data_IF_283305912795
#
_entry.id   IF_283305912795
#
_cell.length_a   1.000
_cell.length_b   1.000
_cell.length_c   1.000
_cell.angle_alpha   90.00
_cell.angle_beta   90.00
_cell.angle_gamma   90.00
#
_symmetry.space_group_name_H-M   'P 1'
#
loop_
_entity.id
_entity.type
_entity.pdbx_description
1 polymer ?
#
# COMPACT_ATOMS: atom_id res chain seq x y z
N UNK A 1 -12.60 -1.24 9.47
CA UNK A 1 -11.92 -0.11 9.93
C UNK A 1 -11.84 0.25 8.33
N UNK A 2 -11.92 1.97 8.23
CA UNK A 2 -11.75 2.60 7.61
C UNK A 2 -9.81 2.59 6.84
N UNK A 3 -8.81 2.60 7.26
CA UNK A 3 -7.67 2.42 7.33
C UNK A 3 -7.38 0.89 6.38
N UNK A 4 -8.36 -0.30 6.79
CA UNK A 4 -8.46 -1.67 6.25
C UNK A 4 -8.68 -1.68 4.84
N UNK A 5 -10.31 -0.73 4.77
CA UNK A 5 -10.61 -0.30 3.13
C UNK A 5 -9.70 0.19 2.45
N UNK A 6 -9.14 1.05 3.06
CA UNK A 6 -8.03 1.77 2.03
C UNK A 6 -6.65 1.27 1.59
N UNK A 7 -6.37 0.38 2.80
CA UNK A 7 -5.24 -0.66 2.05
C UNK A 7 -5.61 -1.19 1.35
N UNK A 8 -6.90 -2.12 1.26
CA UNK A 8 -6.94 -3.35 0.15
C UNK A 8 -7.70 -2.81 -1.07
N UNK A 9 -8.08 -1.61 -1.26
CA UNK A 9 -8.21 -0.91 -2.46
C UNK A 9 -6.68 -0.54 -2.77
N UNK A 10 -5.71 -0.15 -2.67
CA UNK A 10 -4.25 -0.03 -2.68
C UNK A 10 -4.37 -1.41 -3.40
N UNK A 11 -4.31 -2.05 -2.66
CA UNK A 11 -4.15 -3.94 -3.43
C UNK A 11 -4.70 -4.00 -4.88
N UNK A 12 -5.94 -3.73 -4.49
CA UNK A 12 -7.08 -3.96 -6.15
C UNK A 12 -6.20 -3.22 -6.65
N UNK A 13 -6.10 -1.85 -6.85
CA UNK A 13 -5.75 -0.89 -7.82
C UNK A 13 -4.41 -1.32 -8.61
N UNK A 14 -3.69 -2.10 -7.78
CA UNK A 14 -2.08 -2.36 -7.82
C UNK A 14 -2.28 -3.63 -8.89
N UNK A 15 -3.28 -4.47 -8.37
CA UNK A 15 -3.42 -6.15 -9.00
C UNK A 15 -4.29 -5.61 -10.57
N UNK A 16 -5.05 -4.66 -10.56
CA UNK A 16 -5.52 -4.28 -11.92
C UNK A 16 -4.28 -3.65 -12.71
N UNK A 17 -3.20 -2.91 -12.42
CA UNK A 17 -2.28 -2.39 -13.72
C UNK A 17 -1.48 -3.99 -13.68
N UNK A 18 -1.11 -5.07 -13.13
CA UNK A 18 -0.67 -5.82 -13.16
C UNK A 18 0.84 -6.10 -11.93
N UNK A 19 0.67 -5.24 -11.63
CA UNK A 19 1.92 -4.97 -10.54
C UNK A 19 1.96 -5.57 -9.56
N UNK A 20 0.80 -6.50 -9.29
CA UNK A 20 1.38 -7.21 -8.45
C UNK A 20 0.09 -8.44 -8.75
N UNK A 21 0.12 -9.47 -8.18
CA UNK A 21 -0.87 -10.82 -8.57
C UNK A 21 -1.42 -10.87 -6.85
N UNK A 22 -2.69 -10.93 -7.04
CA UNK A 22 -3.47 -11.39 -5.56
C UNK A 22 -3.38 -12.61 -5.30
N UNK A 23 -3.16 -13.20 -4.06
CA UNK A 23 -3.28 -14.20 -3.49
C UNK A 23 -3.52 -14.42 -2.33
N UNK A 24 -4.40 -15.35 -1.89
CA UNK A 24 -4.58 -15.26 -0.13
C UNK A 24 -3.42 -15.66 0.55
N UNK A 25 -2.74 -16.59 -0.07
CA UNK A 25 -1.70 -17.05 0.71
C UNK A 25 -0.30 -16.22 0.63
N UNK A 26 -0.10 -14.95 0.20
CA UNK A 26 0.66 -13.63 0.12
C UNK A 26 0.70 -12.88 1.56
N UNK A 27 1.72 -12.55 2.05
CA UNK A 27 1.78 -11.69 3.31
C UNK A 27 1.72 -10.38 2.95
N UNK A 28 1.66 -9.21 3.61
CA UNK A 28 1.82 -7.75 3.13
C UNK A 28 3.05 -8.38 2.51
N UNK A 29 4.48 -8.18 2.79
CA UNK A 29 5.73 -8.39 2.65
C UNK A 29 5.56 -8.93 1.64
N UNK A 30 5.33 -10.10 1.04
CA UNK A 30 5.05 -10.57 -0.70
C UNK A 30 4.65 -9.60 -1.43
N UNK A 31 3.48 -8.83 -1.10
CA UNK A 31 3.10 -8.07 -1.86
C UNK A 31 3.99 -6.78 -2.28
N UNK A 32 4.95 -6.35 -1.36
CA UNK A 32 5.77 -5.53 -1.14
C UNK A 32 7.19 -6.10 -2.12
N UNK A 33 7.64 -6.86 -1.66
CA UNK A 33 8.66 -7.95 -2.50
C UNK A 33 8.59 -7.59 -4.22
N UNK A 34 7.40 -8.34 -4.27
CA UNK A 34 6.50 -8.35 -5.58
C UNK A 34 6.73 -6.87 -6.52
N UNK A 35 5.73 -5.77 -5.71
CA UNK A 35 6.30 -4.64 -6.12
C UNK A 35 7.37 -3.76 -6.36
N UNK A 36 8.19 -4.19 -5.92
CA UNK A 36 9.33 -3.63 -6.42
C UNK A 36 9.99 -4.34 -7.43
N UNK A 37 10.07 -5.83 -7.76
CA UNK A 37 10.63 -6.21 -8.89
C UNK A 37 9.50 -5.99 -9.94
N UNK A 38 8.09 -5.89 -9.83
CA UNK A 38 7.83 -5.16 -11.41
C UNK A 38 7.55 -3.85 -11.67
N UNK A 39 7.71 -2.86 -10.69
CA UNK A 39 8.08 -1.82 -10.66
C UNK A 39 9.32 -0.93 -10.81
N UNK A 40 9.98 -1.45 -11.29
CA UNK A 40 11.47 -1.04 -11.48
C UNK A 40 11.70 0.38 -12.01
N UNK A 41 11.19 0.74 -13.11
CA UNK A 41 10.71 1.96 -13.56
C UNK A 41 10.44 3.31 -12.63
N UNK A 42 9.80 2.38 -11.42
CA UNK A 42 8.99 3.52 -11.11
C UNK A 42 9.58 2.76 -9.58
N UNK A 43 10.60 3.70 -9.00
CA UNK A 43 10.93 2.90 -6.99
C UNK A 43 10.17 3.63 -6.10
N UNK A 44 9.71 5.03 -6.75
CA UNK A 44 8.63 5.64 -5.73
C UNK A 44 7.31 5.12 -5.60
N UNK A 45 7.33 4.22 -6.45
CA UNK A 45 5.71 3.31 -6.28
C UNK A 45 5.76 2.27 -4.86
N UNK A 46 7.04 1.45 -5.02
CA UNK A 46 7.57 0.54 -3.79
C UNK A 46 7.67 1.45 -2.88
N UNK A 47 8.37 2.20 -2.80
CA UNK A 47 8.22 3.18 -1.35
C UNK A 47 7.16 3.57 -0.83
N UNK A 48 6.51 4.45 -1.46
CA UNK A 48 5.01 4.84 -1.02
C UNK A 48 4.06 3.47 -0.28
N UNK A 49 4.33 2.52 -1.17
CA UNK A 49 3.35 1.95 -0.77
C UNK A 49 3.86 1.37 0.58
N UNK A 50 5.45 0.52 0.93
CA UNK A 50 6.28 0.66 1.60
C UNK A 50 5.46 1.69 3.20
N UNK A 51 5.52 3.28 2.96
CA UNK A 51 4.78 4.19 3.47
C UNK A 51 3.30 3.37 4.52
N UNK A 52 2.99 3.32 3.31
CA UNK A 52 1.07 2.92 4.13
C UNK A 52 1.23 1.56 4.57
N UNK A 53 2.40 0.57 4.15
CA UNK A 53 2.44 -0.98 4.97
C UNK A 53 2.67 -0.27 6.37
N UNK A 54 3.53 0.59 6.23
CA UNK A 54 3.87 0.69 7.82
C UNK A 54 2.83 0.94 8.66
N UNK A 55 2.00 2.46 8.27
CA UNK A 55 1.09 2.34 8.58
C UNK A 55 0.01 2.22 9.20
N UNK A 56 -0.52 0.64 8.06
CA UNK A 56 -1.41 -0.24 8.19
C UNK A 56 -0.53 -1.16 9.24
N UNK A 57 0.21 -1.49 9.40
CA UNK A 57 0.49 -2.65 10.02
C UNK A 57 0.71 -2.34 11.92
N UNK A 58 1.52 -0.66 11.98
CA UNK A 58 1.51 0.04 13.10
C UNK A 58 -0.05 -0.28 13.75
N UNK A 59 -1.31 0.30 13.13
CA UNK A 59 -2.33 0.29 12.84
C UNK A 59 -2.94 -0.72 13.78
N UNK A 60 -2.41 -1.86 12.96
CA UNK A 60 -3.20 -3.45 13.61
C UNK A 60 -2.69 -3.74 14.75
N UNK A 61 -1.27 -3.60 15.16
CA UNK A 61 -0.59 -4.05 16.31
C UNK A 61 -1.21 -3.32 17.60
N UNK A 62 -1.58 -1.85 17.09
CA UNK A 62 -2.59 -1.00 18.48
C UNK A 62 -0.77 -0.12 18.70
N UNK A 63 0.21 0.05 17.77
CA UNK A 63 1.03 0.69 18.63
C UNK A 63 1.22 2.20 17.52
N UNK A 64 -0.10 2.39 17.18
CA UNK A 64 -0.08 4.00 16.55
C UNK A 64 -1.75 4.16 16.95
N UNK A 65 -2.08 5.04 17.48
CA UNK A 65 -3.58 5.31 17.18
C UNK A 65 -3.44 6.16 15.37
N UNK A 66 -5.09 5.49 15.12
CA UNK A 66 -5.31 5.64 13.75
C UNK A 66 -6.08 7.30 13.92
N UNK A 67 -5.45 8.35 14.38
CA UNK A 67 -6.25 9.48 13.90
C UNK A 67 -6.92 10.00 12.41
N UNK A 68 -7.17 11.35 12.23
CA UNK A 68 -7.46 11.72 11.18
C UNK A 68 -6.17 12.16 10.49
N UNK A 69 -5.14 12.37 10.86
CA UNK A 69 -3.32 12.99 10.62
C UNK A 69 -3.15 11.77 9.81
N UNK A 70 -3.32 10.23 10.35
CA UNK A 70 -2.99 9.06 9.71
C UNK A 70 -3.58 8.72 8.44
N UNK A 71 -4.72 8.64 8.64
CA UNK A 71 -5.59 8.35 7.41
C UNK A 71 -5.63 9.75 5.98
N UNK A 72 -5.19 11.19 6.46
CA UNK A 72 -5.07 11.72 5.22
C UNK A 72 -3.80 11.36 5.15
N UNK A 73 -2.75 11.40 5.50
CA UNK A 73 -1.38 10.92 5.53
C UNK A 73 -1.38 9.08 3.92
N UNK A 74 -2.35 8.02 4.56
CA UNK A 74 -2.36 7.32 3.69
C UNK A 74 -3.06 7.56 2.62
N UNK A 75 -4.36 8.57 2.45
CA UNK A 75 -4.89 8.69 1.08
C UNK A 75 -4.24 9.77 0.62
N UNK A 76 -3.08 10.32 0.89
CA UNK A 76 -1.83 11.31 -0.13
C UNK A 76 -1.32 10.37 -0.91
N UNK A 77 -0.70 9.19 -0.28
CA UNK A 77 0.20 8.17 -0.74
C UNK A 77 -0.46 7.44 -1.46
N UNK A 78 -1.67 7.01 -1.51
CA UNK A 78 -1.94 6.19 -2.28
C UNK A 78 -2.74 6.98 -3.57
N UNK A 79 -2.59 8.39 -3.64
CA UNK A 79 -3.25 9.49 -4.72
C UNK A 79 -1.82 9.22 -5.16
N UNK A 80 -0.55 9.58 -4.78
CA UNK A 80 0.83 9.67 -5.18
C UNK A 80 1.00 8.10 -5.66
N UNK A 81 0.81 6.96 -5.41
CA UNK A 81 0.93 5.54 -5.45
C UNK A 81 0.11 5.74 -6.82
N UNK A 82 -0.69 5.95 -7.26
CA UNK A 82 -2.05 6.16 -8.18
C UNK A 82 -1.41 7.10 -9.70
N UNK A 83 -0.42 8.23 -9.37
CA UNK A 83 0.00 8.90 -10.10
C UNK A 83 1.54 8.51 -10.75
N UNK A 84 2.22 7.72 -9.44
CA UNK A 84 3.04 7.16 -10.24
C UNK A 84 3.04 5.46 -11.08
N UNK A 85 1.48 4.57 -11.08
CA UNK A 85 1.01 3.96 -12.05
C UNK A 85 1.06 3.74 -12.85
N UNK A 86 0.45 4.81 -13.50
CA UNK A 86 -0.15 5.55 -14.44
C UNK A 86 1.55 6.11 -15.94
#
# INVERSE_FOLDING_TARGET
MALRALYLASLAYLGERELIRIHRAKSNRDYQRELGRRARAAPELSEVFGRNLAVFESSWYGRMEVGPDAIEAFVANLDRMKAHAE
#
